data_IF_147302875908
#
_entry.id   IF_147302875908
#
_cell.length_a   1.000
_cell.length_b   1.000
_cell.length_c   1.000
_cell.angle_alpha   90.00
_cell.angle_beta   90.00
_cell.angle_gamma   90.00
#
_symmetry.space_group_name_H-M   'P 1'
#
loop_
_entity.id
_entity.type
_entity.pdbx_description
1 polymer ?
#
# COMPACT_ATOMS: atom_id res chain seq x y z
N UNK A 1 -3.24 22.06 4.28
CA UNK A 1 -1.75 21.72 4.05
C UNK A 1 -2.43 21.63 2.39
N UNK A 2 -3.12 22.15 1.41
CA UNK A 2 -3.57 21.99 0.01
C UNK A 2 -2.71 22.50 -0.78
N UNK A 3 -2.27 24.01 0.03
CA UNK A 3 -1.26 24.25 -0.70
C UNK A 3 -0.46 23.70 -1.78
N UNK A 4 0.30 22.54 -0.79
CA UNK A 4 1.60 21.26 -1.19
C UNK A 4 0.64 20.39 -2.24
N UNK A 5 -0.80 20.61 -2.50
CA UNK A 5 -1.09 19.61 -3.42
C UNK A 5 -0.57 19.24 -4.68
N UNK A 6 -0.50 20.73 -5.59
CA UNK A 6 -0.24 21.18 -6.82
C UNK A 6 1.75 20.52 -6.96
N UNK A 7 2.14 20.54 -6.37
CA UNK A 7 3.65 20.20 -6.10
C UNK A 7 4.04 18.46 -5.76
N UNK A 8 2.85 18.11 -4.81
CA UNK A 8 3.03 16.36 -5.11
C UNK A 8 2.71 15.79 -6.04
N UNK A 9 1.65 16.49 -6.42
CA UNK A 9 1.30 16.09 -8.15
C UNK A 9 1.65 16.26 -9.30
N UNK A 10 2.44 17.42 -9.18
CA UNK A 10 3.73 17.42 -10.43
C UNK A 10 5.38 16.89 -9.91
N UNK A 11 5.62 15.90 -9.01
CA UNK A 11 6.23 15.24 -8.30
C UNK A 11 5.98 13.91 -8.36
N UNK A 12 4.60 13.77 -9.04
CA UNK A 12 4.31 11.76 -8.97
C UNK A 12 3.33 11.52 -8.14
N UNK A 13 3.51 12.46 -6.94
CA UNK A 13 3.25 11.53 -5.87
C UNK A 13 1.60 12.00 -5.34
N UNK A 14 0.77 10.75 -6.48
CA UNK A 14 -0.63 10.87 -6.55
C UNK A 14 -1.17 9.68 -5.88
N UNK A 15 -0.19 8.87 -5.20
CA UNK A 15 -0.87 7.70 -4.28
C UNK A 15 -0.43 7.70 -3.14
N UNK A 16 -0.86 6.75 -2.06
CA UNK A 16 -0.94 6.96 -0.82
C UNK A 16 0.07 6.34 -0.11
N UNK A 17 0.62 5.17 -1.30
CA UNK A 17 1.79 4.64 -1.31
C UNK A 17 3.27 5.33 -1.51
N UNK A 18 3.04 6.01 -2.32
CA UNK A 18 4.44 6.75 -2.70
C UNK A 18 4.32 7.78 -1.49
N UNK A 19 3.73 8.43 -1.09
CA UNK A 19 3.32 9.46 -0.06
C UNK A 19 3.85 8.83 1.16
N UNK A 20 3.53 7.49 1.61
CA UNK A 20 3.78 6.62 2.46
C UNK A 20 5.18 6.79 2.89
N UNK A 21 6.38 6.64 1.88
CA UNK A 21 7.61 6.32 2.01
C UNK A 21 8.19 7.61 2.39
N UNK A 22 7.84 9.07 2.13
CA UNK A 22 8.26 10.32 2.25
C UNK A 22 8.91 10.36 3.78
N UNK A 23 9.83 10.76 3.38
CA UNK A 23 10.63 12.05 4.80
C UNK A 23 11.37 13.00 4.81
N UNK A 24 11.87 13.17 5.53
CA UNK A 24 12.08 15.52 5.47
C UNK A 24 12.87 15.69 3.68
N UNK A 25 13.48 15.35 3.69
CA UNK A 25 14.26 15.51 1.94
C UNK A 25 13.41 15.32 1.04
N UNK A 26 12.81 14.14 0.44
CA UNK A 26 11.42 14.32 -0.14
C UNK A 26 10.72 15.81 0.33
N UNK A 27 10.20 16.09 1.20
CA UNK A 27 9.43 17.38 1.43
C UNK A 27 10.44 18.49 1.07
N UNK A 28 11.56 18.61 1.30
CA UNK A 28 12.54 19.93 0.79
C UNK A 28 12.35 19.83 -0.91
N UNK A 29 12.79 18.44 -1.76
CA UNK A 29 12.30 18.51 -2.59
C UNK A 29 11.02 18.75 -3.71
N UNK A 30 9.96 18.72 -2.78
CA UNK A 30 8.63 19.19 -3.13
C UNK A 30 8.63 20.81 -2.59
N UNK A 31 9.44 21.06 -1.75
CA UNK A 31 9.24 22.82 -1.72
C UNK A 31 8.30 23.36 -0.01
N UNK A 32 8.29 21.89 0.88
CA UNK A 32 8.04 21.88 1.92
C UNK A 32 9.02 22.11 3.02
N UNK A 33 9.34 23.58 3.18
CA UNK A 33 10.58 24.22 3.91
C UNK A 33 10.73 24.24 5.31
N UNK A 34 9.28 24.52 5.50
CA UNK A 34 9.01 25.00 6.97
C UNK A 34 8.63 24.02 7.81
N UNK A 35 9.59 23.70 8.98
CA UNK A 35 9.74 22.58 10.08
C UNK A 35 8.48 22.33 10.47
N UNK A 36 7.51 23.34 10.35
CA UNK A 36 6.36 23.18 11.32
C UNK A 36 5.38 22.46 10.65
N UNK A 37 5.56 22.73 8.71
CA UNK A 37 4.17 22.21 8.47
C UNK A 37 5.09 20.53 7.91
N UNK A 38 6.50 20.70 7.84
CA UNK A 38 7.28 18.93 7.27
C UNK A 38 6.93 18.22 9.03
N UNK A 39 6.83 18.64 10.18
CA UNK A 39 6.44 17.95 11.11
C UNK A 39 4.65 17.30 10.91
N UNK A 40 3.98 18.77 10.21
CA UNK A 40 2.63 18.09 10.66
C UNK A 40 2.24 16.73 9.36
N UNK A 41 2.91 17.43 8.70
CA UNK A 41 3.42 15.97 7.08
C UNK A 41 3.90 15.12 7.61
N UNK A 42 4.68 15.14 8.29
CA UNK A 42 5.18 13.49 8.53
C UNK A 42 4.49 12.58 9.38
N UNK A 43 4.16 13.53 10.84
CA UNK A 43 2.97 12.78 11.67
C UNK A 43 2.00 11.94 11.11
N UNK A 44 0.84 12.92 9.96
CA UNK A 44 0.03 12.30 9.36
C UNK A 44 0.87 11.03 8.93
N UNK A 45 1.75 11.36 8.19
CA UNK A 45 2.33 9.80 7.56
C UNK A 45 2.26 8.87 7.99
N UNK A 46 3.29 9.00 9.54
CA UNK A 46 3.27 7.97 10.60
C UNK A 46 2.16 7.37 10.76
N UNK A 47 0.47 8.06 11.35
CA UNK A 47 -0.75 7.72 11.25
C UNK A 47 -0.83 6.75 9.95
N UNK A 48 -0.40 7.19 9.16
CA UNK A 48 -0.66 6.73 7.38
C UNK A 48 -0.44 5.13 7.85
N UNK A 49 1.19 4.78 7.86
CA UNK A 49 1.73 3.80 8.02
C UNK A 49 1.23 2.73 9.12
N UNK A 50 0.93 3.64 10.50
CA UNK A 50 0.60 2.43 11.02
C UNK A 50 -0.70 1.93 11.07
N UNK A 51 -1.84 2.34 10.04
CA UNK A 51 -3.14 1.86 9.72
C UNK A 51 -2.96 0.90 8.54
N UNK A 52 -2.20 1.27 7.40
CA UNK A 52 -1.54 0.03 6.77
C UNK A 52 -1.02 -1.42 7.36
N UNK A 53 -0.23 -0.72 8.15
CA UNK A 53 0.23 -1.91 8.90
C UNK A 53 -0.89 -3.12 9.42
N UNK A 54 -1.72 -2.39 10.06
CA UNK A 54 -2.96 -3.12 10.57
C UNK A 54 -3.99 -3.91 9.93
N UNK A 55 -4.07 -3.41 8.58
CA UNK A 55 -4.60 -4.21 7.65
C UNK A 55 -3.97 -5.22 6.98
N UNK A 56 -3.92 -6.52 7.08
CA UNK A 56 -3.46 -7.89 6.69
C UNK A 56 -4.34 -7.90 5.01
N UNK A 57 -2.97 -7.66 4.24
CA UNK A 57 -3.49 -7.66 2.88
C UNK A 57 -4.63 -9.08 2.70
N UNK A 58 -5.50 -8.59 2.61
CA UNK A 58 -6.67 -9.72 1.88
C UNK A 58 -6.93 -9.69 1.19
N UNK A 59 -5.29 -10.08 0.16
CA UNK A 59 -5.45 -10.67 -1.26
C UNK A 59 -4.76 -12.13 -1.17
N UNK A 60 -5.12 -13.20 -0.69
CA UNK A 60 -4.81 -14.26 -0.85
C UNK A 60 -6.22 -14.92 -1.90
N UNK A 61 -6.68 -14.44 -2.95
CA UNK A 61 -7.25 -14.73 -3.92
C UNK A 61 -6.55 -15.97 -5.24
N UNK A 62 -6.12 -17.08 -4.90
CA UNK A 62 -5.68 -17.39 -5.50
C UNK A 62 -5.89 -19.11 -4.60
N UNK A 63 -7.47 -19.30 -4.62
CA UNK A 63 -7.46 -20.92 -5.08
C UNK A 63 -9.58 -20.78 -6.29
N UNK A 64 -8.98 -21.61 -6.98
CA UNK A 64 -9.45 -23.18 -6.96
C UNK A 64 -8.60 -24.13 -7.64
N UNK A 65 -8.05 -24.51 -7.37
CA UNK A 65 -7.59 -26.13 -7.51
C UNK A 65 -8.35 -27.19 -7.06
N UNK A 66 -9.71 -27.06 -8.19
CA UNK A 66 -10.62 -27.83 -8.64
C UNK A 66 -10.02 -29.15 -9.00
N UNK A 67 -9.19 -29.94 -8.39
CA UNK A 67 -8.12 -31.08 -9.03
C UNK A 67 -9.12 -32.04 -9.05
N UNK A 68 -9.96 -32.74 -9.82
CA UNK A 68 -9.90 -33.70 -11.12
C UNK A 68 -10.45 -35.24 -10.04
N UNK A 69 -11.83 -35.24 -9.93
CA UNK A 69 -12.15 -36.34 -10.22
C UNK A 69 -11.42 -37.62 -10.23
N UNK A 70 -10.98 -38.01 -9.81
CA UNK A 70 -9.97 -39.29 -9.08
C UNK A 70 -11.21 -40.69 -9.11
N UNK A 71 -11.91 -40.91 -10.46
CA UNK A 71 -12.23 -42.19 -10.73
C UNK A 71 -11.35 -43.24 -9.95
N UNK A 72 -12.37 -43.56 -9.07
CA UNK A 72 -11.91 -44.83 -8.49
C UNK A 72 -12.94 -46.27 -9.10
N UNK A 73 -11.97 -46.71 -10.11
CA UNK A 73 -12.56 -48.12 -10.55
C UNK A 73 -12.90 -48.78 -9.45
N UNK A 74 -13.71 -50.01 -9.76
CA UNK A 74 -14.16 -50.58 -8.73
C UNK A 74 -13.07 -51.63 -8.63
N UNK A 75 -12.50 -52.68 -8.19
CA UNK A 75 -11.99 -53.52 -8.35
C UNK A 75 -12.78 -55.10 -8.81
N UNK A 76 -12.42 -55.57 -10.01
CA UNK A 76 -12.81 -56.91 -10.65
C UNK A 76 -13.06 -58.45 -9.81
N UNK A 77 -14.08 -58.80 -9.50
CA UNK A 77 -13.87 -59.86 -8.19
C UNK A 77 -13.58 -60.66 -9.84
N UNK A 78 -12.64 -61.96 -9.51
CA UNK A 78 -12.56 -63.09 -9.85
C UNK A 78 -12.63 -64.46 -8.77
#
# INVERSE_FOLDING_TARGET
MERYEASFLSNGLSSLDAVSHLNTEDLLRVGVTLAGHQKKILSSIQTLRIHKARLPSSTDQSQPDTTTLRTLSPPSFT
#
